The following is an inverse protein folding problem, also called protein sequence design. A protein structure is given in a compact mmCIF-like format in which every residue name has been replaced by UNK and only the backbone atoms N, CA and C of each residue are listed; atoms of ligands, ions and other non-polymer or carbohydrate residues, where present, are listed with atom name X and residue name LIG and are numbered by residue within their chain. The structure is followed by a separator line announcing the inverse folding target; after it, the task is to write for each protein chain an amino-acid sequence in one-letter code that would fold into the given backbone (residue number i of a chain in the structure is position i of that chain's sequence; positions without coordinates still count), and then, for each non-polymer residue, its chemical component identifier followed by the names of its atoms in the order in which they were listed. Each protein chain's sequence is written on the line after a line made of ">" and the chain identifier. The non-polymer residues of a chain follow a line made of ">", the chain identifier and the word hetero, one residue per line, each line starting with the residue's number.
data_IF_939920127894
#
_entry.id   IF_939920127894
#
_cell.length_a   1.000
_cell.length_b   1.000
_cell.length_c   1.000
_cell.angle_alpha   90.00
_cell.angle_beta   90.00
_cell.angle_gamma   90.00
#
_symmetry.space_group_name_H-M   'P 1'
#
loop_
_entity.id
_entity.type
_entity.pdbx_description
1 polymer ?
#
# COMPACT_ATOMS: atom_id res chain seq x y z
N UNK A 1 35.87 9.64 27.73
CA UNK A 1 35.81 8.31 28.02
C UNK A 1 34.00 8.30 28.46
N UNK A 2 33.19 9.15 29.09
CA UNK A 2 32.12 9.27 29.65
C UNK A 2 31.17 9.84 29.00
N UNK A 3 31.77 10.42 27.71
CA UNK A 3 30.88 11.52 26.45
C UNK A 3 30.35 10.66 25.11
N UNK A 4 31.70 8.95 25.09
CA UNK A 4 31.78 8.16 23.90
C UNK A 4 30.35 7.49 24.44
N UNK A 5 30.32 7.00 25.90
CA UNK A 5 29.15 5.76 26.26
C UNK A 5 27.80 6.48 26.00
N UNK A 6 27.69 8.13 26.67
CA UNK A 6 26.45 8.80 26.23
C UNK A 6 26.09 8.31 24.86
N UNK A 7 27.11 8.59 23.46
CA UNK A 7 26.66 8.73 22.55
C UNK A 7 26.30 7.76 21.66
N UNK A 8 26.63 6.40 22.76
CA UNK A 8 26.46 4.94 22.00
C UNK A 8 25.49 4.46 22.91
N UNK A 9 24.42 5.67 23.98
CA UNK A 9 23.43 5.19 24.36
C UNK A 9 22.45 6.05 23.33
N UNK A 10 22.44 7.00 23.05
CA UNK A 10 21.29 7.61 22.18
C UNK A 10 20.94 6.34 20.53
N UNK A 11 22.48 5.56 20.33
CA UNK A 11 22.07 4.75 19.47
C UNK A 11 21.37 2.78 19.82
N UNK A 12 20.83 2.51 20.70
CA UNK A 12 20.04 1.67 21.42
C UNK A 12 18.95 2.02 20.50
N UNK A 13 18.16 0.91 19.90
CA UNK A 13 17.36 0.73 18.50
C UNK A 13 15.98 1.14 19.03
N UNK A 14 15.07 2.12 18.16
CA UNK A 14 14.08 2.66 18.71
C UNK A 14 14.33 4.45 17.96
N UNK A 15 14.90 4.47 16.92
CA UNK A 15 15.09 5.62 16.02
C UNK A 15 13.75 5.37 15.18
N UNK A 16 13.29 6.54 14.44
CA UNK A 16 11.97 6.59 13.47
C UNK A 16 11.87 4.96 12.63
N UNK A 17 13.26 5.14 11.48
CA UNK A 17 13.86 4.04 10.91
C UNK A 17 13.36 2.46 11.98
N UNK A 18 13.77 2.48 12.68
CA UNK A 18 13.04 1.15 13.61
C UNK A 18 11.72 1.41 13.78
N UNK A 19 11.29 1.92 14.23
CA UNK A 19 9.92 2.27 14.56
C UNK A 19 9.27 1.58 13.24
N UNK A 20 9.29 2.04 11.89
CA UNK A 20 8.79 1.95 11.29
C UNK A 20 9.01 0.58 10.32
N UNK A 21 10.23 0.30 10.60
CA UNK A 21 11.01 -1.14 10.14
C UNK A 21 9.76 -2.26 11.29
N UNK A 22 9.78 -2.57 12.44
CA UNK A 22 8.65 -3.31 13.04
C UNK A 22 7.34 -2.77 12.67
N UNK A 23 6.77 -2.30 12.71
CA UNK A 23 5.63 -1.71 12.00
C UNK A 23 5.07 -2.18 10.79
N UNK A 24 6.34 -2.00 9.83
CA UNK A 24 6.23 -2.96 8.11
C UNK A 24 5.89 -4.12 8.45
N UNK A 25 7.26 -4.64 9.45
CA UNK A 25 7.43 -6.23 9.70
C UNK A 25 5.70 -6.70 9.99
N UNK A 26 4.90 -6.01 10.99
CA UNK A 26 3.62 -6.48 11.20
C UNK A 26 2.71 -6.56 10.47
N UNK A 27 3.09 -5.59 9.90
CA UNK A 27 1.52 -5.02 8.87
C UNK A 27 1.31 -5.68 7.34
N UNK A 28 3.02 -5.72 6.90
CA UNK A 28 3.34 -5.83 5.36
C UNK A 28 2.81 -7.49 5.11
N UNK A 29 3.45 -8.64 6.02
CA UNK A 29 2.52 -10.28 5.79
C UNK A 29 1.48 -10.09 5.58
N UNK A 30 0.15 -9.32 6.42
CA UNK A 30 -0.81 -9.38 6.47
C UNK A 30 -1.46 -8.96 4.99
N UNK A 31 -0.85 -7.51 4.66
CA UNK A 31 -0.84 -6.59 3.27
C UNK A 31 -0.56 -7.90 2.46
N UNK A 32 0.09 -8.81 1.92
CA UNK A 32 0.60 -8.93 1.04
C UNK A 32 -0.10 -10.22 0.45
N UNK A 33 -0.35 -10.95 2.40
CA UNK A 33 -1.91 -12.16 2.15
C UNK A 33 -2.86 -11.68 1.21
N UNK A 34 -3.75 -10.95 1.28
CA UNK A 34 -5.05 -10.34 1.22
C UNK A 34 -4.44 -9.81 -0.51
N UNK A 35 -3.47 -9.71 -0.81
CA UNK A 35 -3.03 -9.40 -1.94
C UNK A 35 -3.11 -10.47 -3.00
N UNK A 36 -2.06 -11.41 -2.53
CA UNK A 36 -2.10 -12.88 -3.37
C UNK A 36 -3.52 -13.70 -3.12
N UNK A 37 -4.04 -13.76 -2.48
CA UNK A 37 -5.49 -14.11 -2.17
C UNK A 37 -6.40 -14.08 -3.19
N UNK A 38 -6.43 -12.59 -3.92
CA UNK A 38 -7.18 -12.29 -5.33
C UNK A 38 -6.93 -13.30 -6.35
N UNK A 39 -5.62 -13.80 -6.57
CA UNK A 39 -5.66 -15.11 -7.35
C UNK A 39 -6.80 -16.09 -7.27
N UNK A 40 -7.20 -16.62 -6.21
CA UNK A 40 -8.30 -17.88 -5.38
C UNK A 40 -9.74 -16.84 -6.20
N UNK A 41 -9.88 -16.16 -6.53
CA UNK A 41 -10.99 -15.20 -6.54
C UNK A 41 -11.27 -14.81 -8.63
N UNK A 42 -10.36 -15.47 -9.11
CA UNK A 42 -10.29 -15.19 -10.52
C UNK A 42 -11.26 -15.93 -11.12
N UNK A 43 -12.11 -15.64 -12.51
CA UNK A 43 -13.19 -15.68 -12.68
C UNK A 43 -14.86 -16.12 -12.07
N UNK A 44 -14.77 -15.48 -10.47
CA UNK A 44 -15.06 -15.96 -9.67
C UNK A 44 -16.01 -14.32 -9.48
N UNK A 45 -16.93 -13.77 -8.83
CA UNK A 45 -17.88 -12.46 -8.27
C UNK A 45 -18.52 -11.24 -9.40
N UNK A 46 -18.31 -10.25 -9.04
CA UNK A 46 -17.83 -9.64 -9.82
C UNK A 46 -16.23 -8.85 -10.13
N UNK A 47 -15.75 -8.50 -10.55
CA UNK A 47 -13.95 -8.07 -10.41
C UNK A 47 -14.19 -6.48 -9.21
N UNK A 48 -14.65 -5.81 -9.90
CA UNK A 48 -15.17 -4.45 -8.72
C UNK A 48 -15.59 -4.86 -7.58
N UNK A 49 -16.12 -6.09 -7.24
CA UNK A 49 -16.80 -6.50 -5.77
C UNK A 49 -15.49 -7.51 -4.99
N UNK A 50 -15.39 -7.75 -6.01
CA UNK A 50 -13.52 -8.45 -5.56
C UNK A 50 -12.52 -7.76 -5.33
N UNK A 51 -12.37 -6.51 -5.71
CA UNK A 51 -11.28 -5.51 -5.36
C UNK A 51 -11.42 -3.90 -4.39
N UNK A 52 -12.78 -4.53 -4.49
CA UNK A 52 -13.56 -3.22 -3.10
C UNK A 52 -13.09 -3.55 -1.84
N UNK A 53 -12.69 -4.64 -1.32
CA UNK A 53 -12.61 -5.16 -0.36
C UNK A 53 -10.89 -4.74 -0.23
N UNK A 54 -9.77 -5.02 -1.03
CA UNK A 54 -8.66 -4.65 -1.49
C UNK A 54 -8.89 -3.24 -1.42
N UNK A 55 -9.41 -2.37 -1.84
CA UNK A 55 -9.23 -0.81 -1.99
C UNK A 55 -9.60 -0.10 -0.16
N UNK A 56 -10.32 -0.88 0.17
CA UNK A 56 -10.27 -0.80 2.01
C UNK A 56 -9.47 -1.09 2.94
N UNK A 57 -8.84 -2.66 2.42
CA UNK A 57 -7.82 -2.95 3.24
C UNK A 57 -6.68 -2.32 2.71
N UNK A 58 -6.06 -1.39 1.75
CA UNK A 58 -5.52 -0.95 1.20
C UNK A 58 -5.45 0.38 2.18
N UNK A 59 -6.88 1.36 2.17
CA UNK A 59 -6.92 2.36 2.65
C UNK A 59 -6.21 2.08 4.04
N UNK A 60 -6.45 1.04 4.80
CA UNK A 60 -6.36 0.81 6.21
C UNK A 60 -4.73 0.81 6.50
N UNK A 61 -4.37 -0.14 5.67
CA UNK A 61 -2.76 -0.55 5.81
C UNK A 61 -1.57 0.92 5.61
N UNK A 62 -2.58 1.54 4.48
CA UNK A 62 -1.51 3.15 4.12
C UNK A 62 -1.54 4.04 5.58
N UNK A 63 -2.90 4.19 5.89
CA UNK A 63 -2.58 4.44 6.89
C UNK A 63 -1.97 4.68 8.44
N UNK A 64 -2.20 3.25 8.40
CA UNK A 64 -1.09 2.39 9.54
C UNK A 64 -0.10 2.84 9.17
N UNK A 65 0.91 2.25 8.45
CA UNK A 65 2.55 2.59 7.83
C UNK A 65 2.79 3.97 7.47
N UNK A 66 2.13 4.33 7.08
CA UNK A 66 2.58 5.95 6.43
C UNK A 66 3.02 6.94 7.28
N UNK A 67 2.17 6.84 8.68
CA UNK A 67 2.43 7.49 9.88
C UNK A 67 3.61 7.23 10.45
N UNK A 68 3.66 6.19 10.48
CA UNK A 68 5.46 5.68 11.14
C UNK A 68 6.49 5.94 10.41
N UNK A 69 6.47 6.54 8.59
CA UNK A 69 7.29 6.67 7.80
C UNK A 69 7.58 8.22 7.68
N UNK A 70 6.91 8.76 8.87
CA UNK A 70 6.90 10.32 8.42
C UNK A 70 8.34 10.61 8.78
N UNK A 71 8.49 10.75 10.17
CA UNK A 71 9.63 10.82 10.94
C UNK A 71 11.11 10.38 10.25
N UNK A 72 11.12 9.56 9.35
CA UNK A 72 12.22 8.77 8.89
C UNK A 72 13.03 10.19 7.83
N UNK A 73 11.66 10.82 7.00
CA UNK A 73 11.77 12.34 6.00
C UNK A 73 12.29 13.43 6.48
N UNK A 74 13.03 13.40 8.33
CA UNK A 74 12.64 14.54 8.64
C UNK A 74 14.27 15.09 8.71
N UNK A 75 15.04 13.98 8.49
CA UNK A 75 16.56 13.97 8.38
C UNK A 75 17.64 13.63 6.91
N UNK A 76 18.04 14.06 6.12
CA UNK A 76 19.15 13.52 5.11
C UNK A 76 19.35 12.31 5.51
N UNK A 77 20.36 11.82 7.04
CA UNK A 77 20.54 11.18 7.16
C UNK A 77 19.60 9.67 7.57
N UNK A 78 18.69 10.15 8.27
CA UNK A 78 17.75 9.44 8.40
C UNK A 78 17.00 8.66 7.22
N UNK A 79 16.84 9.53 6.52
CA UNK A 79 16.28 8.91 5.19
C UNK A 79 17.20 8.39 3.92
N UNK A 80 18.53 8.37 4.44
CA UNK A 80 19.27 7.35 3.76
C UNK A 80 19.09 6.18 4.16
N UNK A 81 19.17 5.97 5.60
CA UNK A 81 18.90 4.82 6.64
C UNK A 81 17.81 4.12 5.98
N UNK A 82 16.74 4.46 5.91
CA UNK A 82 15.40 4.50 5.55
C UNK A 82 15.75 3.70 4.28
N UNK A 83 15.86 3.95 3.00
CA UNK A 83 16.27 3.59 1.89
C UNK A 83 17.23 2.12 2.02
N UNK A 84 18.04 2.22 2.75
CA UNK A 84 18.52 1.41 2.86
C UNK A 84 17.78 0.25 3.21
N UNK A 85 17.42 0.19 4.50
CA UNK A 85 16.63 -0.83 4.84
C UNK A 85 15.29 -1.11 4.38
N UNK A 86 14.62 -0.56 3.44
CA UNK A 86 13.75 -0.71 2.11
C UNK A 86 14.22 -1.29 1.63
N UNK A 87 15.57 -1.24 0.89
CA UNK A 87 16.63 -1.75 -0.10
C UNK A 87 16.55 -3.54 0.55
N UNK A 88 17.14 -3.57 1.75
CA UNK A 88 17.56 -5.09 2.23
C UNK A 88 16.30 -6.02 2.21
N UNK A 89 15.51 -5.40 2.74
CA UNK A 89 13.86 -6.33 2.99
C UNK A 89 13.81 -6.90 1.83
N UNK A 90 13.82 -6.61 0.14
CA UNK A 90 13.77 -6.88 -0.68
C UNK A 90 11.99 -6.56 -0.93
N UNK A 91 11.56 -5.45 -0.21
CA UNK A 91 9.83 -4.86 0.00
C UNK A 91 10.25 -3.39 -1.23
N UNK A 92 10.24 -3.78 -2.64
CA UNK A 92 10.10 -2.77 -4.04
C UNK A 92 8.85 -2.88 -4.09
N UNK A 93 8.44 -1.52 -4.72
CA UNK A 93 6.95 -0.92 -5.04
C UNK A 93 6.46 -2.31 -5.52
N UNK A 94 7.42 -3.35 -6.27
CA UNK A 94 6.28 -4.17 -7.69
C UNK A 94 5.63 -5.37 -6.16
N UNK A 95 6.23 -5.25 -5.06
CA UNK A 95 5.71 -6.99 -4.58
C UNK A 95 4.12 -6.48 -4.24
N UNK A 96 3.25 -5.04 -3.88
CA UNK A 96 2.05 -4.89 -3.92
C UNK A 96 1.61 -4.58 -5.35
N UNK A 97 2.33 -4.09 -6.48
CA UNK A 97 1.31 -4.44 -7.84
C UNK A 97 1.57 -5.68 -8.53
N UNK A 98 2.38 -6.36 -7.98
CA UNK A 98 2.33 -7.96 -8.83
C UNK A 98 0.84 -8.68 -8.29
N UNK A 99 1.03 -9.17 -7.40
CA UNK A 99 -0.63 -9.63 -6.98
C UNK A 99 -1.72 -9.26 -7.83
N UNK A 100 -1.88 -8.02 -7.77
CA UNK A 100 -3.14 -6.92 -8.36
C UNK A 100 -3.00 -7.24 -9.69
N UNK A 101 -1.79 -6.62 -10.60
CA UNK A 101 -1.75 -6.69 -11.64
C UNK A 101 -2.38 -8.29 -12.39
N UNK A 102 -1.91 -9.28 -11.69
CA UNK A 102 -1.50 -10.30 -12.15
C UNK A 102 -3.10 -11.25 -12.06
N UNK A 103 -4.12 -10.94 -10.97
CA UNK A 103 -5.67 -11.05 -10.97
C UNK A 103 -5.86 -10.32 -12.28
N UNK A 104 -6.07 -8.82 -12.45
CA UNK A 104 -6.19 -8.09 -13.48
C UNK A 104 -6.10 -9.18 -14.91
N UNK A 105 -4.98 -9.15 -14.85
CA UNK A 105 -4.53 -9.42 -16.29
C UNK A 105 -5.58 -11.06 -16.70
N UNK A 106 -5.43 -12.13 -15.48
CA UNK A 106 -5.83 -13.44 -15.63
C UNK A 106 -7.53 -13.12 -15.83
N UNK A 107 -8.26 -12.16 -15.25
CA UNK A 107 -9.57 -11.51 -15.49
C UNK A 107 -9.64 -11.13 -17.06
N UNK A 108 -8.92 -10.21 -17.29
CA UNK A 108 -8.61 -10.14 -18.73
C UNK A 108 -8.86 -10.97 -19.59
N UNK A 109 -7.73 -12.08 -19.79
CA UNK A 109 -7.46 -13.51 -20.41
C UNK A 109 -9.13 -13.66 -20.22
N UNK A 110 -9.77 -14.02 -19.51
CA UNK A 110 -11.20 -14.58 -19.08
C UNK A 110 -12.22 -13.41 -19.97
N UNK A 111 -12.24 -12.65 -20.48
CA UNK A 111 -12.83 -11.43 -20.84
C UNK A 111 -13.89 -10.84 -19.63
N UNK A 112 -13.23 -10.37 -18.66
CA UNK A 112 -14.09 -9.88 -17.85
C UNK A 112 -13.73 -8.84 -17.27
N UNK A 113 -12.39 -8.51 -17.73
CA UNK A 113 -11.43 -7.19 -17.74
C UNK A 113 -11.38 -6.19 -19.66
N UNK A 114 -11.98 -5.58 -19.82
CA UNK A 114 -11.55 -4.71 -20.85
C UNK A 114 -10.70 -4.69 -21.36
N UNK A 115 -10.07 -5.35 -22.57
CA UNK A 115 -9.08 -5.28 -23.36
C UNK A 115 -7.84 -4.33 -23.38
N UNK A 116 -8.62 -3.01 -23.21
CA UNK A 116 -7.68 -1.93 -22.91
C UNK A 116 -7.64 -1.29 -22.10
N UNK A 117 -7.83 -2.07 -20.79
CA UNK A 117 -6.63 -2.05 -19.14
C UNK A 117 -5.54 -2.62 -19.29
N UNK A 118 -4.91 -1.17 -19.03
CA UNK A 118 -3.15 -1.95 -18.44
C UNK A 118 -3.30 -2.84 -16.70
N UNK A 119 -3.28 -3.96 -16.97
CA UNK A 119 -3.55 -4.16 -15.54
C UNK A 119 -2.06 -4.17 -14.67
N UNK A 120 -1.46 -3.24 -15.08
CA UNK A 120 -0.26 -3.21 -14.02
C UNK A 120 -0.52 -1.58 -14.29
N UNK A 121 -0.98 -0.76 -14.63
CA UNK A 121 -1.32 0.39 -14.91
C UNK A 121 -2.46 0.55 -13.68
N UNK A 122 -4.11 -0.21 -13.53
CA UNK A 122 -4.70 -0.40 -13.16
C UNK A 122 -4.51 -0.60 -11.65
N UNK A 123 -3.40 -1.30 -11.33
CA UNK A 123 -2.88 -1.81 -10.59
C UNK A 123 -2.21 -0.60 -9.15
N UNK A 124 -1.78 -0.31 -10.24
CA UNK A 124 -0.60 1.22 -9.27
C UNK A 124 -1.67 2.13 -9.48
N UNK A 125 -2.74 2.22 -10.08
CA UNK A 125 -3.66 3.44 -9.74
C UNK A 125 -4.59 3.36 -8.79
N UNK A 126 -5.02 1.71 -8.65
CA UNK A 126 -5.86 1.02 -7.08
C UNK A 126 -4.78 1.69 -6.08
N UNK A 127 -3.34 1.21 -6.18
CA UNK A 127 -2.86 1.37 -4.95
C UNK A 127 -2.49 3.11 -4.50
N UNK A 128 -2.65 3.50 -5.49
CA UNK A 128 -2.06 5.11 -5.34
C UNK A 128 -3.43 6.09 -4.96
N UNK A 129 -4.30 5.41 -5.21
CA UNK A 129 -5.67 5.84 -4.53
C UNK A 129 -5.72 5.52 -3.42
N UNK A 130 -5.71 4.43 -2.78
CA UNK A 130 -5.62 4.35 -1.27
C UNK A 130 -4.87 4.94 -0.49
N UNK A 131 -3.23 5.32 -1.24
CA UNK A 131 -2.12 5.51 -0.15
C UNK A 131 -2.81 7.30 -0.56
N UNK A 132 -3.49 8.14 -1.58
CA UNK A 132 -4.08 9.37 -1.12
C UNK A 132 -5.21 9.25 -0.57
N UNK A 133 -5.99 8.88 -0.41
CA UNK A 133 -6.95 8.54 0.69
C UNK A 133 -6.71 8.58 2.27
N UNK A 134 -5.72 7.43 2.26
CA UNK A 134 -4.87 7.36 3.54
C UNK A 134 -3.73 8.91 3.97
N UNK A 135 -3.54 9.30 2.85
CA UNK A 135 -2.52 10.71 3.28
C UNK A 135 -3.46 11.72 3.69
N UNK A 136 -4.57 11.94 2.68
CA UNK A 136 -5.31 12.65 3.21
C UNK A 136 -6.17 13.02 4.89
N UNK A 137 -6.59 11.96 5.12
CA UNK A 137 -7.12 11.46 6.14
C UNK A 137 -5.88 11.58 7.58
N UNK A 138 -4.57 11.27 7.46
CA UNK A 138 -3.80 11.57 8.01
C UNK A 138 -3.28 13.28 7.91
N UNK A 139 -3.87 13.83 7.24
CA UNK A 139 -3.29 15.46 6.99
C UNK A 139 -4.14 16.38 7.51
N UNK A 140 -5.29 15.67 6.49
CA UNK A 140 -6.53 16.93 7.21
C UNK A 140 -8.04 16.33 8.11
N UNK A 141 -7.34 15.19 8.81
CA UNK A 141 -8.69 14.31 9.49
C UNK A 141 -9.40 13.08 8.68
N UNK A 142 -10.27 12.77 9.22
CA UNK A 142 -11.01 11.56 8.43
C UNK A 142 -12.38 12.49 8.13
N UNK A 143 -12.77 13.61 8.68
CA UNK A 143 -13.92 14.28 8.30
C UNK A 143 -13.87 15.23 7.32
N UNK A 144 -12.64 15.19 6.70
CA UNK A 144 -12.31 16.06 5.49
C UNK A 144 -12.53 15.71 4.46
N UNK A 145 -13.10 14.20 3.97
CA UNK A 145 -13.20 13.85 2.82
C UNK A 145 -14.07 12.57 2.79
N UNK A 146 -14.67 12.26 1.57
CA UNK A 146 -15.43 10.82 1.70
C UNK A 146 -14.91 9.82 2.47
N UNK A 147 -15.78 9.23 3.73
CA UNK A 147 -15.83 7.84 4.12
C UNK A 147 -15.07 6.91 3.29
N UNK A 148 -13.83 6.29 4.21
CA UNK A 148 -12.97 5.13 3.31
C UNK A 148 -13.82 4.00 2.53
N UNK A 149 -15.26 3.91 2.86
CA UNK A 149 -15.87 3.03 2.25
C UNK A 149 -16.69 3.60 0.60
N UNK A 150 -16.62 5.08 0.71
CA UNK A 150 -17.11 5.67 -0.46
C UNK A 150 -15.71 6.36 -1.38
N UNK A 151 -14.30 6.49 -0.54
CA UNK A 151 -13.57 6.54 -1.36
C UNK A 151 -12.79 5.47 -1.81
N UNK A 152 -13.19 3.81 -1.28
CA UNK A 152 -12.77 2.72 -1.86
C UNK A 152 -13.52 2.62 -3.50
N UNK A 153 -15.25 2.90 -3.43
CA UNK A 153 -15.90 2.35 -4.30
C UNK A 153 -15.61 3.84 -5.67
N UNK A 154 -15.19 5.23 -4.45
CA UNK A 154 -14.53 6.20 -5.61
C UNK A 154 -13.31 5.60 -6.78
N UNK A 155 -12.35 5.18 -5.96
CA UNK A 155 -11.34 4.41 -6.66
C UNK A 155 -11.81 3.17 -7.81
N UNK A 156 -12.50 2.25 -7.27
CA UNK A 156 -12.81 0.99 -8.18
C UNK A 156 -13.51 1.49 -9.13
N UNK A 157 -14.19 2.45 -9.41
CA UNK A 157 -15.17 2.90 -10.38
C UNK A 157 -14.46 3.77 -10.85
N UNK A 158 -13.18 4.31 -10.86
CA UNK A 158 -12.26 4.83 -11.41
C UNK A 158 -11.25 4.26 -12.03
N UNK A 159 -11.19 3.01 -12.04
CA UNK A 159 -10.64 2.31 -12.74
C UNK A 159 -10.79 1.48 -14.59
N UNK A 160 -12.41 1.43 -14.30
CA UNK A 160 -13.80 1.48 -15.46
C UNK A 160 -12.51 0.20 -16.23
N UNK A 161 -13.31 -0.94 -15.42
CA UNK A 161 -12.32 -2.46 -15.69
C UNK A 161 -13.24 -3.12 -16.27
N UNK A 162 -14.72 -2.52 -16.44
CA UNK A 162 -15.48 -3.49 -17.09
C UNK A 162 -15.87 -3.29 -18.63
N UNK A 163 -15.64 -4.34 -19.80
CA UNK A 163 -15.99 -4.40 -21.09
C UNK A 163 -17.26 -2.94 -21.47
N UNK A 164 -17.06 -2.49 -22.29
CA UNK A 164 -18.14 -1.88 -23.23
C UNK A 164 -19.47 -2.86 -23.44
N UNK A 165 -20.32 -2.70 -22.64
CA UNK A 165 -21.70 -3.19 -23.01
C UNK A 165 -22.27 -3.37 -24.72
#
# INVERSE_FOLDING_TARGET
>A
MLEMALSLREERGGGPVDLFLALLQDRLPLWLRILHNLSHLVGKGQVSDNLLPIARAGIDYYLEVQSAALPAFTSPAVTVRFREAVRDTGLGPMAEILPLAGYLEAEQRLGRVAPSVDPVGSARLLLAGCFQHAYYEMFVGADAGPSRDAGAEEIIKGLRLEPAA
#
